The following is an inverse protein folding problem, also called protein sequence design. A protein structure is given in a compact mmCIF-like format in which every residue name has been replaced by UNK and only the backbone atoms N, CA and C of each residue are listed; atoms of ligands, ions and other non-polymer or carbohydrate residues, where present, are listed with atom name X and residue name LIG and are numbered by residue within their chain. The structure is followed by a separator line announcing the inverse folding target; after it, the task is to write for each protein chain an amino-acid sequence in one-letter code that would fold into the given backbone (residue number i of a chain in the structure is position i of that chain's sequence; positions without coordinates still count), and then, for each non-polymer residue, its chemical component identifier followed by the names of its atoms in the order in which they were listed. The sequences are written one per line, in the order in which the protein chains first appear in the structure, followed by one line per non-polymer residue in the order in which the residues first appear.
data_IF_938775446207
#
_entry.id   IF_938775446207
#
_cell.length_a   1.000
_cell.length_b   1.000
_cell.length_c   1.000
_cell.angle_alpha   90.00
_cell.angle_beta   90.00
_cell.angle_gamma   90.00
#
_symmetry.space_group_name_H-M   'P 1'
#
loop_
_entity.id
_entity.type
_entity.pdbx_description
1 polymer ?
#
# COMPACT_ATOMS: atom_id res chain seq x y z
N UNK A 1 -55.05 5.82 21.07
CA UNK A 1 -53.70 5.94 20.75
C UNK A 1 -52.68 5.51 20.37
N UNK A 2 -53.03 4.35 20.42
CA UNK A 2 -51.72 3.20 19.94
C UNK A 2 -51.77 2.76 18.33
N UNK A 3 -52.45 2.96 17.56
CA UNK A 3 -52.83 2.76 16.36
C UNK A 3 -52.24 3.98 15.40
N UNK A 4 -51.76 5.19 15.68
CA UNK A 4 -51.22 5.73 15.28
C UNK A 4 -49.73 5.96 15.08
N UNK A 5 -49.26 5.13 16.15
CA UNK A 5 -47.66 5.37 15.75
C UNK A 5 -47.42 4.07 15.28
N UNK A 6 -48.08 2.80 15.26
CA UNK A 6 -48.12 1.81 14.33
C UNK A 6 -48.19 2.25 12.63
N UNK A 7 -49.03 2.98 12.55
CA UNK A 7 -49.17 3.73 10.96
C UNK A 7 -47.99 4.32 10.37
N UNK A 8 -47.42 5.36 11.85
CA UNK A 8 -46.40 6.38 11.57
C UNK A 8 -44.78 5.23 10.96
N UNK A 9 -44.92 4.29 11.93
CA UNK A 9 -43.90 2.79 11.62
C UNK A 9 -44.04 3.00 10.60
N UNK A 10 -45.28 1.97 9.57
CA UNK A 10 -45.21 1.48 8.89
C UNK A 10 -45.14 2.16 7.11
N UNK A 11 -45.67 3.64 7.59
CA UNK A 11 -45.20 4.72 6.37
C UNK A 11 -43.64 4.82 6.12
N UNK A 12 -43.15 5.00 7.39
CA UNK A 12 -41.59 5.21 7.61
C UNK A 12 -41.19 4.07 6.76
N UNK A 13 -41.58 2.25 7.39
CA UNK A 13 -40.84 1.22 6.51
C UNK A 13 -41.22 1.12 5.22
N UNK A 14 -42.50 1.55 4.59
CA UNK A 14 -42.63 1.24 3.38
C UNK A 14 -41.93 2.68 2.30
N UNK A 15 -42.00 3.56 2.72
CA UNK A 15 -41.91 4.59 1.87
C UNK A 15 -40.35 5.60 2.12
N UNK A 16 -39.43 5.17 3.27
CA UNK A 16 -38.60 5.07 3.64
C UNK A 16 -37.09 4.07 3.23
N UNK A 17 -37.80 3.06 4.70
CA UNK A 17 -36.83 1.95 4.40
C UNK A 17 -36.72 0.46 2.95
N UNK A 18 -37.87 0.70 2.63
CA UNK A 18 -38.34 -0.10 1.69
C UNK A 18 -37.71 0.03 0.17
N UNK A 19 -37.46 1.40 -0.28
CA UNK A 19 -36.90 1.84 -1.56
C UNK A 19 -35.40 2.02 -1.10
N UNK A 20 -34.95 2.24 0.17
CA UNK A 20 -33.30 2.37 0.18
C UNK A 20 -33.42 1.20 0.55
N UNK A 21 -34.04 0.29 0.81
CA UNK A 21 -33.51 -1.59 0.80
C UNK A 21 -33.56 -1.85 -0.58
N UNK A 22 -34.39 -1.64 -1.33
CA UNK A 22 -34.15 -2.41 -3.14
C UNK A 22 -33.36 -1.19 -3.63
N UNK A 23 -33.18 -0.35 -3.89
CA UNK A 23 -31.88 0.50 -4.10
C UNK A 23 -30.15 -0.16 -3.81
N UNK A 24 -30.52 -1.06 -2.93
CA UNK A 24 -29.15 -1.41 -2.64
C UNK A 24 -28.38 -0.31 -1.62
N UNK A 25 -29.06 0.23 -1.03
CA UNK A 25 -28.18 1.36 -0.10
C UNK A 25 -27.50 0.40 1.12
N UNK A 26 -27.96 -0.58 1.58
CA UNK A 26 -27.42 -1.46 2.86
C UNK A 26 -26.02 -1.77 2.10
N UNK A 27 -26.09 -2.77 1.00
CA UNK A 27 -25.34 -3.06 -0.11
C UNK A 27 -23.87 -2.25 0.08
N UNK A 28 -24.58 -0.47 -0.66
CA UNK A 28 -23.35 0.15 -0.73
C UNK A 28 -22.61 0.78 0.69
N UNK A 29 -23.27 0.52 1.89
CA UNK A 29 -23.13 1.22 3.22
C UNK A 29 -21.78 0.34 3.31
N UNK A 30 -22.42 -1.34 3.48
CA UNK A 30 -21.35 -2.42 3.70
C UNK A 30 -20.36 -2.13 2.98
N UNK A 31 -20.20 -2.31 1.53
CA UNK A 31 -19.43 -1.73 0.78
C UNK A 31 -18.29 -1.00 1.17
N UNK A 32 -18.99 0.01 1.22
CA UNK A 32 -17.98 1.31 2.06
C UNK A 32 -17.22 1.08 3.10
N UNK A 33 -17.61 0.52 3.92
CA UNK A 33 -17.17 -0.23 5.53
C UNK A 33 -15.90 -1.01 4.69
N UNK A 34 -16.42 -1.91 4.08
CA UNK A 34 -15.45 -2.72 3.92
C UNK A 34 -14.28 -2.10 2.88
N UNK A 35 -14.33 -1.27 1.98
CA UNK A 35 -12.97 -1.22 1.16
C UNK A 35 -12.82 0.42 2.53
N UNK A 36 -13.17 1.13 3.06
CA UNK A 36 -12.59 1.71 3.99
C UNK A 36 -11.15 0.93 5.09
N UNK A 37 -12.35 -0.08 5.47
CA UNK A 37 -11.83 -1.38 6.42
C UNK A 37 -9.97 -2.10 5.64
N UNK A 38 -10.24 -2.37 4.54
CA UNK A 38 -9.19 -2.46 3.37
C UNK A 38 -8.18 -1.30 3.25
N UNK A 39 -8.71 -0.22 2.69
CA UNK A 39 -7.92 0.47 2.90
C UNK A 39 -7.20 1.12 4.52
N UNK A 40 -7.90 1.01 5.95
CA UNK A 40 -6.85 0.56 6.94
C UNK A 40 -5.92 -0.06 7.30
N UNK A 41 -6.33 -1.27 6.78
CA UNK A 41 -5.30 -2.31 6.87
C UNK A 41 -4.27 -2.01 5.90
N UNK A 42 -4.35 -1.64 4.55
CA UNK A 42 -3.13 -1.38 3.57
C UNK A 42 -1.67 -0.24 4.42
N UNK A 43 -2.78 0.82 5.22
CA UNK A 43 -2.37 1.98 5.41
C UNK A 43 -1.57 1.32 7.07
N UNK A 44 -1.81 0.11 7.32
CA UNK A 44 -1.67 -0.26 8.83
C UNK A 44 0.07 -0.43 8.66
N UNK A 45 0.47 0.52 9.93
CA UNK A 45 2.48 -0.10 9.69
C UNK A 45 2.69 -1.52 9.76
N UNK A 46 3.70 -1.54 8.99
CA UNK A 46 4.24 -3.13 9.01
C UNK A 46 5.61 -3.26 10.18
N UNK A 47 5.57 -4.14 10.77
CA UNK A 47 6.08 -4.49 12.18
C UNK A 47 7.66 -4.46 11.37
N UNK A 48 8.40 -3.46 11.84
CA UNK A 48 10.16 -3.19 12.08
C UNK A 48 10.76 -4.41 12.21
N UNK A 49 10.37 -5.43 13.53
CA UNK A 49 11.03 -6.72 13.65
C UNK A 49 11.26 -7.42 12.91
N UNK A 50 9.85 -7.91 12.10
CA UNK A 50 10.00 -9.36 11.66
C UNK A 50 9.86 -9.24 9.95
N UNK A 51 8.39 -8.13 9.58
CA UNK A 51 8.67 -7.09 8.48
C UNK A 51 7.63 -8.10 7.79
N UNK A 52 6.88 -9.20 8.56
CA UNK A 52 5.78 -10.18 7.69
C UNK A 52 4.64 -9.14 8.28
N UNK A 53 4.49 -8.93 9.85
CA UNK A 53 2.72 -8.67 10.12
C UNK A 53 2.86 -7.16 10.51
N UNK A 54 1.63 -6.80 10.40
CA UNK A 54 0.99 -5.59 10.86
C UNK A 54 1.10 -4.98 12.46
N UNK A 55 1.39 -3.87 13.05
CA UNK A 55 0.92 -3.52 13.90
C UNK A 55 -0.64 -3.10 14.19
N UNK A 56 -1.50 -3.93 15.15
CA UNK A 56 -2.39 -3.80 15.70
C UNK A 56 -2.82 -3.64 16.31
N UNK A 57 -4.06 -3.43 17.10
CA UNK A 57 -4.39 -3.06 18.43
C UNK A 57 -5.42 -4.20 18.51
N UNK A 58 -5.31 -4.93 19.64
CA UNK A 58 -6.23 -5.89 20.35
C UNK A 58 -7.90 -5.56 20.57
N UNK A 59 -8.51 -6.10 20.33
CA UNK A 59 -10.22 -5.85 20.50
C UNK A 59 -10.23 -5.38 22.53
N UNK A 60 -9.77 -6.03 22.96
CA UNK A 60 -9.55 -6.28 24.49
C UNK A 60 -8.47 -5.46 24.72
N UNK A 61 -7.56 -5.14 24.24
CA UNK A 61 -6.69 -4.07 24.70
C UNK A 61 -7.23 -2.99 25.58
N UNK A 62 -6.60 -3.40 27.46
CA UNK A 62 -7.02 -2.70 28.07
C UNK A 62 -5.82 -0.82 28.34
N UNK A 63 -6.37 -0.32 28.49
CA UNK A 63 -4.89 1.18 28.32
C UNK A 63 -4.08 0.50 30.02
N UNK A 64 -2.96 0.82 29.80
CA UNK A 64 -2.26 0.95 31.40
C UNK A 64 -2.70 2.17 32.09
N UNK A 65 -2.11 2.40 33.20
CA UNK A 65 -2.10 3.75 34.24
C UNK A 65 -2.04 4.87 33.83
N UNK A 66 -1.14 4.85 32.35
CA UNK A 66 -0.99 5.82 31.45
C UNK A 66 -1.85 5.76 30.51
N UNK A 67 -3.01 5.53 30.54
CA UNK A 67 -3.94 5.58 29.09
C UNK A 67 -3.22 5.33 27.89
N UNK A 68 -2.03 4.24 28.25
CA UNK A 68 -1.46 3.95 26.66
C UNK A 68 -2.09 2.48 26.62
N UNK A 69 -1.91 2.36 24.81
CA UNK A 69 -2.47 0.73 24.27
C UNK A 69 -1.29 0.08 24.35
N UNK A 70 -1.22 -1.16 24.26
CA UNK A 70 -0.18 -2.17 23.60
C UNK A 70 -0.57 -2.63 22.48
N UNK A 71 -0.10 -2.00 21.31
CA UNK A 71 -0.24 -2.31 20.19
C UNK A 71 0.74 -3.60 19.69
N UNK A 72 0.59 -4.77 19.14
CA UNK A 72 0.93 -5.99 18.90
C UNK A 72 1.20 -6.14 17.61
N UNK A 73 2.48 -7.12 16.90
CA UNK A 73 2.44 -7.60 15.98
C UNK A 73 1.42 -8.80 15.43
N UNK A 74 0.78 -8.38 14.60
CA UNK A 74 0.00 -9.94 13.72
C UNK A 74 0.36 -11.02 13.52
N UNK A 75 2.27 -10.96 13.32
CA UNK A 75 2.53 -12.40 13.20
C UNK A 75 3.52 -13.05 14.46
N UNK A 76 2.67 -12.15 15.55
CA UNK A 76 2.78 -12.44 16.99
C UNK A 76 4.39 -12.48 17.05
N UNK A 77 5.69 -11.65 16.71
CA UNK A 77 7.03 -11.79 16.46
C UNK A 77 7.69 -11.59 17.92
N UNK A 78 6.48 -11.21 19.62
CA UNK A 78 6.64 -10.65 20.37
C UNK A 78 7.15 -9.29 20.66
N UNK A 79 6.82 -7.97 19.35
CA UNK A 79 7.19 -6.97 19.35
C UNK A 79 5.92 -6.60 19.27
N UNK A 80 6.04 -5.59 20.76
CA UNK A 80 4.90 -4.92 21.36
C UNK A 80 5.49 -3.57 21.58
N UNK A 81 4.34 -2.42 21.40
CA UNK A 81 4.73 -0.95 21.38
C UNK A 81 3.80 0.21 22.06
N UNK A 82 3.93 0.09 23.62
CA UNK A 82 2.79 1.13 24.42
C UNK A 82 2.90 2.65 23.60
N UNK A 83 1.38 3.10 23.29
CA UNK A 83 1.50 4.04 22.59
C UNK A 83 -0.32 4.72 22.69
N UNK A 84 -0.57 5.98 22.36
CA UNK A 84 -2.30 6.01 22.54
C UNK A 84 -2.64 5.40 21.04
N UNK A 85 -3.94 5.29 21.58
CA UNK A 85 -5.03 4.90 20.21
C UNK A 85 -5.16 5.48 19.26
N UNK A 86 -4.37 6.10 18.52
CA UNK A 86 -4.23 7.10 17.19
C UNK A 86 -3.49 5.91 16.51
N UNK A 87 -3.65 5.66 15.35
CA UNK A 87 -3.37 4.95 14.06
C UNK A 87 -1.92 5.70 13.83
N UNK A 88 -1.87 7.06 13.63
CA UNK A 88 -0.88 8.05 13.50
C UNK A 88 -0.04 7.88 14.76
N UNK A 89 0.14 8.10 15.85
CA UNK A 89 1.09 7.85 16.49
C UNK A 89 1.98 6.67 16.71
N UNK A 90 1.63 5.49 16.46
CA UNK A 90 1.84 4.41 16.26
C UNK A 90 2.85 4.34 14.58
N UNK A 91 2.32 4.41 13.43
CA UNK A 91 3.24 5.01 12.59
C UNK A 91 4.42 5.78 12.78
N UNK A 92 4.18 7.01 13.02
CA UNK A 92 5.31 7.96 13.07
C UNK A 92 6.69 6.68 14.42
N UNK A 93 6.59 6.30 15.42
CA UNK A 93 7.19 5.17 16.48
C UNK A 93 7.55 4.51 15.41
N UNK A 94 6.97 3.40 14.45
CA UNK A 94 7.11 2.20 13.69
C UNK A 94 7.92 2.95 12.41
N UNK A 95 7.43 4.23 11.86
CA UNK A 95 8.59 4.56 10.97
C UNK A 95 9.90 4.88 11.52
N UNK A 96 9.91 5.48 12.01
CA UNK A 96 11.12 5.99 13.38
C UNK A 96 12.37 4.76 13.67
N UNK A 97 11.44 3.74 14.32
CA UNK A 97 12.53 2.08 14.00
C UNK A 97 12.82 1.64 12.50
N UNK A 98 11.61 1.67 12.14
CA UNK A 98 12.10 1.23 11.04
C UNK A 98 13.21 1.85 9.85
N UNK A 99 13.42 3.03 10.07
CA UNK A 99 14.31 4.10 9.73
C UNK A 99 16.10 3.46 10.29
N UNK A 100 15.92 3.32 11.17
CA UNK A 100 17.11 2.88 12.14
C UNK A 100 17.78 1.35 11.73
N UNK A 101 16.28 0.80 12.14
CA UNK A 101 17.02 -0.59 11.43
C UNK A 101 17.55 -0.92 10.19
N UNK A 102 16.59 -0.37 9.45
CA UNK A 102 17.10 -0.27 7.79
C UNK A 102 18.49 0.32 7.24
N UNK A 103 18.54 1.68 8.12
CA UNK A 103 20.42 1.96 7.90
C UNK A 103 21.19 1.15 8.84
N UNK A 104 21.04 0.27 10.04
CA UNK A 104 21.51 0.01 10.84
C UNK A 104 22.12 -1.52 9.57
N UNK A 105 21.21 -2.29 9.17
CA UNK A 105 21.14 -3.94 8.69
C UNK A 105 21.98 -2.98 6.98
N UNK A 106 21.83 -1.80 6.33
CA UNK A 106 22.82 -1.45 5.27
C UNK A 106 24.28 -1.32 6.31
N UNK A 107 24.32 -0.79 6.59
CA UNK A 107 25.66 -0.37 7.47
C UNK A 107 26.56 -1.51 7.74
N UNK A 108 25.84 -2.73 8.45
CA UNK A 108 26.66 -4.02 8.54
C UNK A 108 27.15 -4.53 7.07
N UNK A 109 26.21 -4.39 5.89
CA UNK A 109 26.29 -5.03 4.75
C UNK A 109 27.72 -4.58 4.15
N UNK A 110 28.83 -5.80 4.30
CA UNK A 110 30.02 -4.92 3.22
C UNK A 110 29.83 -4.18 1.76
N UNK A 111 30.81 -3.48 1.32
CA UNK A 111 30.35 -3.12 -0.32
C UNK A 111 30.03 -4.11 -1.10
N UNK A 112 30.70 -5.58 -1.22
CA UNK A 112 30.60 -6.54 -2.12
C UNK A 112 29.03 -7.17 -2.01
N UNK A 113 28.55 -7.03 -1.03
CA UNK A 113 26.79 -7.50 -0.82
C UNK A 113 26.35 -6.48 -1.00
N UNK A 114 26.54 -5.18 -0.91
CA UNK A 114 25.47 -3.86 -1.25
C UNK A 114 25.74 -4.04 -2.56
N UNK A 115 26.78 -4.47 -3.40
CA UNK A 115 26.68 -4.26 -4.81
C UNK A 115 26.04 -5.59 -5.77
N UNK A 116 26.11 -6.47 -4.89
CA UNK A 116 24.83 -7.80 -5.31
C UNK A 116 23.69 -7.62 -5.04
N UNK A 117 23.20 -6.85 -3.83
CA UNK A 117 21.76 -6.12 -3.77
C UNK A 117 21.49 -4.80 -5.07
N UNK A 118 21.86 -4.41 -5.27
CA UNK A 118 21.73 -2.86 -6.43
C UNK A 118 21.95 -3.54 -7.91
N UNK A 119 22.59 -4.59 -8.16
CA UNK A 119 22.56 -5.20 -9.49
C UNK A 119 21.03 -6.36 -9.18
N UNK A 120 20.57 -6.99 -8.39
CA UNK A 120 19.69 -7.77 -8.10
C UNK A 120 18.22 -6.59 -8.72
N UNK A 121 18.42 -5.57 -8.01
CA UNK A 121 17.18 -4.40 -8.12
C UNK A 121 17.01 -3.86 -9.63
N UNK A 122 18.49 -3.73 -10.12
CA UNK A 122 18.65 -3.11 -11.53
C UNK A 122 17.99 -4.08 -12.37
N UNK A 123 18.50 -5.70 -12.15
CA UNK A 123 17.54 -6.57 -12.74
C UNK A 123 16.54 -7.06 -13.00
N UNK A 124 15.84 -6.64 -11.63
CA UNK A 124 14.39 -6.53 -11.35
C UNK A 124 13.79 -5.37 -12.37
N UNK A 125 14.43 -4.29 -12.31
CA UNK A 125 13.62 -3.21 -13.08
C UNK A 125 13.90 -3.41 -14.59
N UNK A 126 15.00 -3.96 -14.84
CA UNK A 126 15.01 -4.29 -16.63
C UNK A 126 14.11 -5.05 -17.01
N UNK A 127 14.03 -6.21 -16.56
CA UNK A 127 12.87 -7.25 -16.31
C UNK A 127 11.29 -7.11 -16.81
N UNK A 128 11.45 -6.32 -15.75
CA UNK A 128 10.05 -5.11 -15.49
C UNK A 128 9.82 -4.21 -17.39
N UNK A 129 10.74 -3.75 -17.38
CA UNK A 129 10.51 -2.51 -18.48
C UNK A 129 10.45 -3.94 -19.59
N UNK A 130 11.33 -4.50 -19.91
CA UNK A 130 11.34 -5.72 -20.86
C UNK A 130 10.08 -5.85 -21.05
N UNK A 131 9.30 -6.70 -19.94
CA UNK A 131 7.92 -6.77 -20.01
C UNK A 131 6.73 -5.59 -20.93
N UNK A 132 7.33 -4.56 -19.57
CA UNK A 132 6.50 -3.65 -20.47
C UNK A 132 6.27 -3.05 -21.70
N UNK A 133 7.61 -3.23 -22.77
CA UNK A 133 7.94 -3.14 -23.55
C UNK A 133 7.53 -4.14 -24.61
N UNK A 134 7.66 -5.10 -24.33
CA UNK A 134 6.65 -6.36 -24.92
C UNK A 134 4.99 -6.30 -24.87
N UNK A 135 4.26 -6.06 -23.65
CA UNK A 135 3.24 -5.63 -23.78
C UNK A 135 2.92 -4.25 -24.77
N UNK A 136 3.56 -3.60 -24.63
CA UNK A 136 3.40 -1.92 -25.36
C UNK A 136 3.44 -2.89 -27.32
N UNK A 137 4.14 -3.71 -27.34
CA UNK A 137 4.39 -4.24 -29.27
C UNK A 137 3.54 -4.89 -29.30
N UNK A 138 2.56 -5.78 -28.15
CA UNK A 138 1.54 -6.60 -28.59
C UNK A 138 0.23 -5.63 -28.77
N UNK A 139 0.28 -4.36 -28.42
CA UNK A 139 -1.14 -3.56 -28.28
C UNK A 139 -0.88 -2.79 -29.44
N UNK A 140 0.44 -2.37 -30.26
CA UNK A 140 0.92 -1.93 -31.41
C UNK A 140 0.12 -2.92 -32.43
N UNK A 141 0.83 -4.34 -32.60
CA UNK A 141 0.30 -5.53 -33.21
C UNK A 141 -0.91 -5.78 -33.22
N UNK A 142 -1.58 -5.52 -32.18
CA UNK A 142 -2.83 -5.73 -32.21
C UNK A 142 -3.76 -4.69 -33.17
N UNK A 143 -3.04 -3.55 -32.56
CA UNK A 143 -3.63 -2.36 -33.58
C UNK A 143 -3.88 -2.79 -35.29
N UNK A 144 -2.29 -3.21 -35.72
CA UNK A 144 -2.01 -3.48 -36.94
C UNK A 144 -2.98 -4.66 -37.39
N UNK A 145 -3.52 -5.99 -36.68
CA UNK A 145 -3.49 -7.03 -36.81
C UNK A 145 -5.67 -6.49 -36.92
N UNK A 146 -6.33 -5.36 -36.77
CA UNK A 146 -7.20 -4.88 -36.60
C UNK A 146 -8.39 -5.30 -35.09
N UNK A 147 -7.76 -5.50 -34.32
CA UNK A 147 -8.55 -6.07 -33.22
C UNK A 147 -9.61 -4.83 -32.84
N UNK A 148 -10.56 -5.29 -31.76
CA UNK A 148 -10.90 -4.28 -31.07
C UNK A 148 -10.63 -3.30 -30.17
N UNK A 149 -10.72 -2.00 -29.96
CA UNK A 149 -10.67 -1.67 -29.01
C UNK A 149 -10.53 -1.42 -27.64
N UNK A 150 -11.48 -2.21 -27.19
CA UNK A 150 -11.55 -3.28 -25.87
C UNK A 150 -10.01 -3.91 -25.69
N UNK A 151 -9.92 -4.54 -26.61
CA UNK A 151 -8.62 -5.86 -26.49
C UNK A 151 -7.49 -4.67 -26.48
N UNK A 152 -7.23 -3.68 -26.82
CA UNK A 152 -6.07 -2.74 -27.06
C UNK A 152 -6.13 -2.54 -25.72
N UNK A 153 -6.91 -1.34 -25.21
CA UNK A 153 -6.77 -0.99 -24.29
C UNK A 153 -6.85 -2.02 -23.14
N UNK A 154 -7.45 -3.43 -22.71
CA UNK A 154 -7.00 -4.24 -21.73
C UNK A 154 -6.19 -4.46 -21.69
N UNK A 155 -5.03 -4.85 -23.27
CA UNK A 155 -3.60 -4.74 -23.28
C UNK A 155 -3.02 -3.48 -22.96
N UNK A 156 -3.36 -2.62 -23.28
CA UNK A 156 -2.20 -1.15 -22.83
C UNK A 156 -2.45 -0.88 -21.40
N UNK A 157 -3.92 -0.97 -20.62
CA UNK A 157 -3.93 -1.10 -19.09
C UNK A 157 -2.90 -1.50 -18.01
N UNK A 158 -1.77 -2.81 -18.78
CA UNK A 158 -0.99 -3.54 -18.22
C UNK A 158 0.28 -3.00 -17.84
N UNK A 159 0.16 -2.17 -19.04
CA UNK A 159 1.99 -1.36 -19.40
C UNK A 159 1.82 -0.23 -18.10
N UNK A 160 0.67 0.21 -17.78
CA UNK A 160 1.20 1.33 -15.64
C UNK A 160 1.52 0.08 -14.95
N UNK A 161 0.91 -0.77 -14.63
CA UNK A 161 1.77 -1.50 -13.16
C UNK A 161 3.17 -2.39 -13.42
N UNK A 162 3.35 -2.36 -14.88
CA UNK A 162 4.62 -2.97 -15.10
C UNK A 162 5.63 -1.93 -15.06
N UNK A 163 5.26 -0.63 -15.53
CA UNK A 163 6.23 0.78 -15.27
C UNK A 163 6.39 1.14 -13.73
N UNK A 164 5.18 0.97 -13.03
CA UNK A 164 5.50 1.27 -11.86
C UNK A 164 6.22 0.59 -11.11
N UNK A 165 6.43 -1.16 -11.39
CA UNK A 165 7.06 -1.99 -10.91
C UNK A 165 8.98 -1.57 -11.13
N UNK A 166 8.88 -1.33 -12.66
CA UNK A 166 9.86 -0.33 -13.12
C UNK A 166 10.75 -0.02 -12.33
N UNK A 167 10.35 1.37 -12.17
CA UNK A 167 10.69 2.49 -11.47
C UNK A 167 10.39 2.04 -9.99
N UNK A 168 9.78 1.85 -9.21
CA UNK A 168 10.45 1.07 -7.84
C UNK A 168 11.25 0.28 -7.89
N UNK A 169 11.47 -0.38 -8.74
CA UNK A 169 13.07 -1.43 -8.23
C UNK A 169 14.36 -0.35 -8.68
N UNK A 170 13.84 0.50 -10.03
CA UNK A 170 15.32 1.20 -9.88
C UNK A 170 15.31 1.98 -9.02
N UNK A 171 14.42 2.80 -8.48
CA UNK A 171 14.74 3.64 -7.46
C UNK A 171 14.67 3.20 -5.90
N UNK A 172 14.34 1.83 -5.77
CA UNK A 172 15.20 1.12 -4.19
C UNK A 172 16.53 0.82 -4.79
N UNK A 173 17.09 0.36 -6.01
CA UNK A 173 18.82 0.52 -6.29
C UNK A 173 19.18 1.48 -5.86
N UNK A 174 18.95 3.08 -6.71
CA UNK A 174 19.33 4.04 -6.21
C UNK A 174 19.38 4.58 -4.73
N UNK A 175 18.33 4.38 -3.93
CA UNK A 175 18.39 4.83 -3.11
C UNK A 175 19.55 3.56 -2.09
N UNK A 176 19.81 2.86 -2.25
CA UNK A 176 20.94 1.90 -1.47
C UNK A 176 22.03 2.17 -2.06
N UNK A 177 22.45 2.85 -3.23
CA UNK A 177 23.99 3.47 -3.56
C UNK A 177 23.52 4.71 -3.28
N UNK A 178 22.92 5.03 -3.43
CA UNK A 178 23.31 6.76 -2.82
C UNK A 178 23.55 7.05 -1.23
N UNK A 179 22.41 6.13 -0.37
CA UNK A 179 22.74 6.24 0.92
C UNK A 179 21.37 6.71 1.55
N UNK A 180 20.51 7.45 0.39
CA UNK A 180 19.43 8.17 0.59
C UNK A 180 18.60 7.64 1.09
N UNK A 181 18.48 6.47 2.04
CA UNK A 181 17.45 6.01 2.48
C UNK A 181 16.26 6.35 3.31
N UNK A 182 15.11 6.54 2.94
CA UNK A 182 14.11 7.39 3.76
C UNK A 182 14.34 8.97 4.22
N UNK A 183 14.93 9.58 3.42
CA UNK A 183 15.09 11.04 3.22
C UNK A 183 13.84 11.62 2.34
N UNK A 184 13.16 12.47 3.62
CA UNK A 184 11.82 13.00 2.22
C UNK A 184 12.73 13.83 1.22
N UNK A 185 11.82 14.08 0.66
CA UNK A 185 11.91 14.25 -1.27
C UNK A 185 12.84 13.70 -1.77
N UNK A 186 13.20 12.47 -1.52
CA UNK A 186 14.16 11.98 -2.16
C UNK A 186 13.45 11.15 -3.48
N UNK A 187 12.57 11.06 -3.65
CA UNK A 187 11.57 10.59 -4.76
C UNK A 187 11.51 11.85 -5.46
N UNK A 188 11.22 12.61 -5.15
CA UNK A 188 11.22 13.87 -5.92
C UNK A 188 11.94 14.38 -7.13
N UNK A 189 13.07 14.06 -5.99
CA UNK A 189 14.73 13.90 -6.81
C UNK A 189 14.44 13.50 -7.93
N UNK A 190 14.58 12.35 -7.62
CA UNK A 190 15.09 11.13 -8.38
C UNK A 190 13.90 10.77 -9.63
N UNK A 191 12.43 11.40 -9.67
CA UNK A 191 11.86 11.47 -11.04
C UNK A 191 11.88 12.65 -11.87
N UNK A 192 12.42 13.51 -10.83
CA UNK A 192 13.00 15.29 -11.59
C UNK A 192 13.89 14.81 -12.35
N UNK A 193 14.92 14.19 -12.22
CA UNK A 193 16.29 14.13 -12.51
C UNK A 193 16.70 13.24 -13.52
N UNK A 194 15.09 12.48 -13.76
CA UNK A 194 14.92 11.33 -14.85
C UNK A 194 16.18 10.18 -14.36
N UNK A 195 16.54 10.02 -13.26
CA UNK A 195 17.64 8.85 -12.40
C UNK A 195 17.07 7.47 -13.07
N UNK A 196 15.76 7.04 -13.25
CA UNK A 196 15.67 5.95 -13.43
C UNK A 196 15.96 5.70 -15.29
N UNK A 197 16.28 6.71 -15.62
CA UNK A 197 16.28 6.33 -17.23
C UNK A 197 18.39 6.56 -17.50
N UNK A 198 18.61 7.69 -17.32
CA UNK A 198 20.28 7.69 -16.92
C UNK A 198 20.86 7.37 -15.92
N UNK A 199 20.70 6.42 -15.46
CA UNK A 199 21.36 5.49 -14.50
C UNK A 199 22.45 6.56 -13.42
N UNK A 200 22.51 5.92 -12.34
CA UNK A 200 24.03 7.19 -11.62
C UNK A 200 25.27 6.69 -12.12
N UNK A 201 26.36 7.58 -13.40
CA UNK A 201 27.22 7.40 -13.65
C UNK A 201 28.24 7.71 -11.83
#
# INVERSE_FOLDING_TARGET
MKIFDGAKRAAKFTFVEMPLSILGWRQIKANNGYISDLWRSLRSPVCPECGRGVMHLPADAQPDDKALYGWECSAHCGFRVFTTRDPQAIADIVQARSEARGKQRLAFLADPERGKLITSHERKSRAYWTVATLVFLMAIWQIAAGASAMVIFSVLSLCLPFSIHAIRWSYRAWQVRTGTLFVPGAFSRYVRDMLWLRGVQ
#
